data_IF_332236753943
#
_entry.id   IF_332236753943
#
_cell.length_a   1.000
_cell.length_b   1.000
_cell.length_c   1.000
_cell.angle_alpha   90.00
_cell.angle_beta   90.00
_cell.angle_gamma   90.00
#
_symmetry.space_group_name_H-M   'P 1'
#
loop_
_entity.id
_entity.type
_entity.pdbx_description
1 polymer ?
#
# COMPACT_ATOMS: atom_id res chain seq x y z
N UNK A 1 -5.83 -47.66 25.23
CA UNK A 1 -5.95 -48.06 24.20
C UNK A 1 -6.95 -46.72 22.71
N UNK A 2 -7.41 -45.87 23.92
CA UNK A 2 -8.55 -44.89 22.96
C UNK A 2 -8.02 -43.72 23.01
N UNK A 3 -7.17 -43.14 22.87
CA UNK A 3 -6.01 -41.82 22.74
C UNK A 3 -5.47 -42.17 21.49
N UNK A 4 -5.03 -43.46 21.36
CA UNK A 4 -3.83 -43.80 20.13
C UNK A 4 -5.16 -43.68 18.76
N UNK A 5 -5.85 -43.97 18.81
CA UNK A 5 -7.56 -43.96 17.64
C UNK A 5 -7.34 -42.99 17.63
N UNK A 6 -7.59 -41.75 18.26
CA UNK A 6 -8.15 -40.38 18.01
C UNK A 6 -6.79 -39.88 17.33
N UNK A 7 -5.92 -39.98 17.55
CA UNK A 7 -4.66 -39.28 16.89
C UNK A 7 -4.84 -39.66 15.19
N UNK A 8 -4.68 -41.00 15.15
CA UNK A 8 -4.83 -41.31 13.49
C UNK A 8 -5.72 -41.03 12.64
N UNK A 9 -7.32 -40.85 13.28
CA UNK A 9 -8.25 -39.91 12.81
C UNK A 9 -7.94 -38.58 12.19
N UNK A 10 -7.37 -37.98 13.05
CA UNK A 10 -6.63 -36.63 12.96
C UNK A 10 -5.90 -36.18 11.88
N UNK A 11 -4.63 -37.55 11.66
CA UNK A 11 -3.89 -37.25 10.70
C UNK A 11 -4.41 -37.48 9.73
N UNK A 12 -5.79 -38.06 9.12
CA UNK A 12 -5.83 -39.05 7.78
C UNK A 12 -6.59 -37.73 7.71
N UNK A 13 -7.37 -36.53 8.15
CA UNK A 13 -8.03 -35.80 7.16
C UNK A 13 -7.59 -34.26 6.90
N UNK A 14 -5.98 -34.41 7.17
CA UNK A 14 -5.14 -33.51 6.79
C UNK A 14 -4.64 -33.59 5.38
N UNK A 15 -4.46 -34.96 4.79
CA UNK A 15 -3.98 -35.13 3.39
C UNK A 15 -5.09 -35.23 2.23
N UNK A 16 -6.35 -34.81 2.68
CA UNK A 16 -7.13 -34.54 1.36
C UNK A 16 -7.62 -33.00 1.26
N UNK A 17 -6.90 -31.63 1.16
CA UNK A 17 -6.92 -30.70 0.65
C UNK A 17 -6.13 -30.97 -0.94
N UNK A 18 -7.23 -31.31 -1.64
CA UNK A 18 -6.60 -31.19 -3.07
C UNK A 18 -5.78 -30.10 -3.85
N UNK A 19 -4.94 -29.83 -4.82
CA UNK A 19 -4.47 -29.07 -5.11
C UNK A 19 -5.57 -27.63 -5.96
N UNK A 20 -5.99 -26.31 -4.91
CA UNK A 20 -6.28 -25.86 -5.90
C UNK A 20 -5.32 -25.12 -6.60
N UNK A 21 -5.25 -25.32 -8.02
CA UNK A 21 -5.06 -25.42 -9.45
C UNK A 21 -5.46 -24.18 -9.57
N UNK A 22 -4.35 -22.82 -9.74
CA UNK A 22 -5.27 -21.43 -9.99
C UNK A 22 -5.08 -21.59 -11.55
N UNK A 23 -6.04 -22.15 -12.28
CA UNK A 23 -5.96 -22.26 -14.01
C UNK A 23 -6.02 -20.50 -14.35
N UNK A 24 -4.61 -19.95 -15.16
CA UNK A 24 -4.42 -19.47 -16.07
C UNK A 24 -4.78 -19.16 -17.48
N UNK A 25 -5.88 -18.19 -17.57
CA UNK A 25 -6.24 -18.43 -19.08
C UNK A 25 -5.62 -16.97 -19.74
N UNK A 26 -4.88 -17.29 -20.89
CA UNK A 26 -4.84 -16.51 -21.97
C UNK A 26 -5.55 -15.76 -22.98
N UNK A 27 -6.18 -14.36 -22.56
CA UNK A 27 -7.30 -14.07 -22.91
C UNK A 27 -6.70 -12.45 -24.45
N UNK A 28 -7.52 -12.07 -25.04
CA UNK A 28 -7.01 -11.07 -25.78
C UNK A 28 -8.10 -9.75 -25.49
N UNK A 29 -7.71 -8.67 -25.14
CA UNK A 29 -8.57 -7.54 -24.32
C UNK A 29 -9.14 -6.74 -26.10
N UNK A 30 -10.05 -5.84 -25.55
CA UNK A 30 -10.55 -4.99 -26.46
C UNK A 30 -9.62 -4.02 -27.59
N UNK A 31 -8.36 -4.17 -26.60
CA UNK A 31 -7.32 -3.30 -27.65
C UNK A 31 -6.53 -4.24 -28.26
N UNK A 32 -6.96 -5.33 -28.52
CA UNK A 32 -6.13 -6.44 -28.75
C UNK A 32 -4.57 -7.06 -27.94
N UNK A 33 -4.39 -6.58 -26.89
CA UNK A 33 -3.37 -7.03 -26.10
C UNK A 33 -3.59 -8.48 -25.67
N UNK A 34 -2.54 -9.19 -25.33
CA UNK A 34 -3.06 -10.21 -24.94
C UNK A 34 -2.66 -9.81 -23.09
N UNK A 35 -3.89 -10.36 -22.74
CA UNK A 35 -3.72 -10.59 -20.88
C UNK A 35 -3.97 -11.91 -20.42
N UNK A 36 -3.36 -12.10 -19.34
CA UNK A 36 -3.59 -13.46 -18.70
C UNK A 36 -4.81 -13.10 -17.01
N UNK A 37 -5.32 -13.82 -16.94
CA UNK A 37 -6.29 -14.30 -16.42
C UNK A 37 -7.02 -15.39 -15.41
N UNK A 38 -7.65 -15.04 -13.94
CA UNK A 38 -7.60 -16.55 -13.41
C UNK A 38 -8.89 -17.44 -13.39
N UNK A 39 -9.81 -16.45 -14.45
CA UNK A 39 -10.97 -17.24 -14.99
C UNK A 39 -10.90 -17.18 -16.62
N UNK A 40 -11.58 -18.52 -17.05
CA UNK A 40 -11.90 -18.16 -18.67
C UNK A 40 -12.01 -16.90 -19.34
N UNK A 41 -11.78 -16.93 -20.82
CA UNK A 41 -11.63 -16.05 -21.71
C UNK A 41 -13.38 -15.61 -21.52
N UNK A 42 -14.04 -14.50 -21.30
CA UNK A 42 -15.28 -14.08 -21.42
C UNK A 42 -15.72 -13.70 -22.67
N UNK A 43 -16.82 -14.46 -23.03
CA UNK A 43 -17.42 -13.57 -24.61
C UNK A 43 -18.32 -12.63 -24.86
N UNK A 44 -18.06 -11.58 -25.14
CA UNK A 44 -18.05 -10.48 -24.98
C UNK A 44 -20.04 -10.47 -24.80
N UNK A 45 -20.29 -9.18 -23.70
CA UNK A 45 -21.25 -9.00 -23.39
C UNK A 45 -21.64 -9.27 -21.65
N UNK A 46 -20.93 -10.50 -21.00
CA UNK A 46 -21.20 -10.42 -19.44
C UNK A 46 -19.93 -9.03 -18.86
N UNK A 47 -20.38 -8.26 -19.10
CA UNK A 47 -19.32 -7.01 -17.67
C UNK A 47 -19.80 -7.11 -16.08
N UNK A 48 -19.02 -8.08 -15.80
CA UNK A 48 -19.33 -8.69 -14.09
C UNK A 48 -18.40 -7.18 -13.80
N UNK A 49 -18.64 -5.81 -13.36
CA UNK A 49 -18.51 -5.06 -12.75
C UNK A 49 -18.09 -5.71 -11.68
N UNK A 50 -16.30 -5.64 -11.12
CA UNK A 50 -16.05 -6.04 -10.05
C UNK A 50 -15.99 -5.23 -9.74
N UNK A 51 -16.79 -4.23 -8.54
CA UNK A 51 -16.84 -3.36 -7.72
C UNK A 51 -16.62 -3.28 -6.76
N UNK A 52 -14.72 -3.46 -6.97
CA UNK A 52 -14.29 -3.51 -5.55
C UNK A 52 -13.31 -1.87 -5.82
N UNK A 53 -13.30 -1.29 -6.93
CA UNK A 53 -13.06 -0.08 -6.31
C UNK A 53 -14.29 1.20 -6.81
N UNK A 54 -14.98 1.93 -6.19
CA UNK A 54 -15.76 2.78 -6.01
C UNK A 54 -14.64 4.06 -6.83
N UNK A 55 -15.11 4.71 -7.51
CA UNK A 55 -14.81 5.68 -8.33
C UNK A 55 -15.20 6.51 -7.16
N UNK A 56 -14.11 6.91 -6.21
CA UNK A 56 -14.37 8.15 -5.40
C UNK A 56 -13.51 9.21 -6.56
N UNK A 57 -14.12 10.03 -6.48
CA UNK A 57 -13.77 11.48 -7.33
C UNK A 57 -12.45 11.70 -6.63
N UNK A 58 -11.38 11.14 -6.76
CA UNK A 58 -10.12 11.84 -6.52
C UNK A 58 -9.65 12.97 -7.32
N UNK A 59 -9.55 14.00 -6.07
CA UNK A 59 -9.20 15.11 -6.31
C UNK A 59 -7.55 15.23 -7.09
N UNK A 60 -7.45 15.90 -8.69
CA UNK A 60 -6.46 15.16 -9.35
C UNK A 60 -5.54 16.44 -8.85
N UNK A 61 -4.24 15.22 -8.27
CA UNK A 61 -3.30 15.32 -7.96
C UNK A 61 -2.48 15.75 -8.87
N UNK A 62 -2.01 16.93 -9.24
CA UNK A 62 -1.67 17.43 -10.18
C UNK A 62 -0.22 17.86 -10.30
N UNK A 63 0.66 17.80 -8.93
CA UNK A 63 2.05 18.43 -8.65
C UNK A 63 2.58 16.91 -8.24
N UNK A 64 3.76 16.85 -8.17
CA UNK A 64 4.53 16.12 -7.62
C UNK A 64 5.09 16.22 -6.24
N UNK A 65 5.10 14.95 -5.22
CA UNK A 65 5.39 15.60 -3.49
C UNK A 65 6.93 15.91 -3.35
N UNK A 66 6.89 17.19 -3.02
CA UNK A 66 8.17 18.18 -2.37
C UNK A 66 8.17 17.99 -1.17
N UNK A 67 9.08 18.48 -0.51
CA UNK A 67 9.60 18.73 0.86
C UNK A 67 9.30 18.14 1.79
N UNK A 68 9.17 17.99 2.95
CA UNK A 68 9.37 17.28 4.36
C UNK A 68 7.64 17.05 5.15
N UNK A 69 7.38 16.20 5.23
CA UNK A 69 6.20 15.64 5.59
C UNK A 69 6.04 14.69 7.06
N UNK A 70 5.70 15.14 8.14
CA UNK A 70 5.52 13.89 9.20
C UNK A 70 4.00 13.17 9.08
N UNK A 71 4.47 11.55 9.42
CA UNK A 71 3.40 10.99 9.78
C UNK A 71 3.13 11.15 11.12
N UNK A 72 1.52 10.92 10.64
CA UNK A 72 0.33 11.25 11.85
C UNK A 72 -0.10 10.01 12.05
N UNK A 73 -0.39 9.10 11.12
CA UNK A 73 -0.38 7.78 11.27
C UNK A 73 -1.59 7.21 10.26
N UNK A 74 -2.15 5.79 10.61
CA UNK A 74 -2.45 4.93 9.24
C UNK A 74 -3.96 4.93 9.69
N UNK A 75 -4.84 4.35 8.26
CA UNK A 75 -6.26 4.42 8.79
C UNK A 75 -6.35 2.89 7.65
N UNK A 76 -7.73 2.39 7.47
CA UNK A 76 -8.16 1.45 6.59
C UNK A 76 -8.51 1.89 5.34
N UNK A 77 -8.90 3.49 5.43
CA UNK A 77 -9.97 4.03 4.49
C UNK A 77 -9.24 5.45 4.10
N UNK A 78 -9.40 6.09 3.27
CA UNK A 78 -8.59 7.00 3.25
C UNK A 78 -8.67 8.67 3.78
N UNK A 79 -10.33 8.42 4.16
CA UNK A 79 -10.57 9.82 5.09
C UNK A 79 -11.30 9.08 6.55
N UNK A 80 -10.95 7.76 7.13
CA UNK A 80 -10.41 7.32 8.01
C UNK A 80 -10.17 8.11 8.79
N UNK A 81 -11.00 7.30 10.26
CA UNK A 81 -9.99 7.40 11.67
C UNK A 81 -8.70 6.92 11.46
N UNK A 82 -7.94 7.89 11.82
CA UNK A 82 -6.32 7.75 12.09
C UNK A 82 -5.84 7.46 13.34
N UNK A 83 -5.25 5.89 12.97
CA UNK A 83 -4.56 5.08 14.24
C UNK A 83 -3.24 5.95 14.48
N UNK A 84 -2.99 6.84 15.33
CA UNK A 84 -1.35 6.87 15.48
C UNK A 84 -0.87 6.37 16.43
N UNK A 85 0.26 6.29 15.46
CA UNK A 85 1.78 5.42 16.21
C UNK A 85 2.34 6.42 17.03
N UNK A 86 2.05 6.73 18.49
CA UNK A 86 3.28 7.54 18.96
C UNK A 86 4.21 6.65 19.54
N UNK A 87 4.32 5.65 19.58
CA UNK A 87 6.08 4.90 19.75
C UNK A 87 6.75 5.14 19.01
N UNK A 88 6.17 5.58 17.76
CA UNK A 88 7.88 5.40 16.30
C UNK A 88 7.44 7.15 15.55
N UNK A 89 8.80 8.16 15.74
CA UNK A 89 8.00 9.13 14.60
C UNK A 89 8.76 8.82 13.68
N UNK A 90 8.04 9.12 12.31
CA UNK A 90 8.61 9.17 10.58
C UNK A 90 8.58 10.22 10.02
N UNK A 91 9.69 11.00 9.60
CA UNK A 91 9.55 12.13 9.18
C UNK A 91 10.12 11.83 8.03
N UNK A 92 9.26 12.03 6.50
CA UNK A 92 9.32 11.78 5.07
C UNK A 92 9.55 12.45 4.47
N UNK A 93 11.09 12.74 4.04
CA UNK A 93 11.29 14.42 2.72
C UNK A 93 11.81 13.68 1.66
N UNK A 94 10.56 14.52 0.41
CA UNK A 94 10.43 14.06 -0.71
C UNK A 94 11.24 14.80 -1.49
N UNK A 95 11.93 14.43 -2.59
CA UNK A 95 12.72 15.46 -4.17
C UNK A 95 11.64 14.48 -4.90
N UNK A 96 12.43 15.20 -6.07
CA UNK A 96 12.02 14.78 -7.66
C UNK A 96 12.33 13.04 -7.82
N UNK A 97 13.15 12.51 -7.40
CA UNK A 97 14.08 11.43 -7.00
C UNK A 97 14.25 10.22 -6.19
N UNK A 98 14.04 11.31 -5.21
CA UNK A 98 14.28 10.36 -3.65
C UNK A 98 13.51 10.87 -3.02
N UNK A 99 13.08 9.59 -2.26
CA UNK A 99 12.49 9.95 -0.50
C UNK A 99 13.15 8.88 0.51
N UNK A 100 13.38 9.80 1.45
CA UNK A 100 14.09 9.89 2.76
C UNK A 100 13.28 9.53 3.73
N UNK A 101 13.09 8.58 4.73
CA UNK A 101 12.27 8.52 5.84
C UNK A 101 13.57 8.41 6.95
N UNK A 102 13.88 9.62 7.97
CA UNK A 102 14.04 9.27 9.53
C UNK A 102 13.12 8.84 9.94
N UNK A 103 13.14 7.92 10.75
CA UNK A 103 12.69 7.15 11.90
C UNK A 103 13.36 7.28 13.02
N UNK A 104 12.66 7.97 14.14
CA UNK A 104 13.01 7.97 15.86
C UNK A 104 12.54 7.26 16.75
N UNK A 105 13.21 6.52 17.01
CA UNK A 105 12.29 5.64 19.07
C UNK A 105 13.06 5.66 19.67
N UNK A 106 13.16 6.83 20.37
CA UNK A 106 13.76 6.98 21.64
C UNK A 106 14.98 7.26 21.69
N UNK A 107 15.85 6.57 21.70
CA UNK A 107 17.43 6.92 21.51
C UNK A 107 17.96 6.77 19.84
N UNK A 108 17.32 5.81 19.36
CA UNK A 108 18.08 5.22 17.90
C UNK A 108 17.06 5.96 16.87
N UNK A 109 17.57 6.41 16.08
CA UNK A 109 17.63 6.96 15.10
C UNK A 109 18.19 6.03 13.66
N UNK A 110 16.77 5.64 12.78
CA UNK A 110 17.14 4.94 11.20
C UNK A 110 17.05 6.25 10.26
N UNK A 111 17.66 5.76 9.43
CA UNK A 111 17.83 6.92 7.95
C UNK A 111 17.65 5.87 7.21
N UNK A 112 16.71 5.77 6.18
CA UNK A 112 16.22 5.23 5.07
C UNK A 112 15.98 5.79 3.60
N UNK A 113 16.49 5.44 2.58
CA UNK A 113 17.11 6.28 1.62
C UNK A 113 16.22 5.81 0.06
N UNK A 114 15.46 5.58 -0.49
CA UNK A 114 15.01 5.11 -1.78
C UNK A 114 14.95 6.11 -2.74
N UNK A 115 15.32 5.74 -3.60
CA UNK A 115 15.22 6.23 -5.47
C UNK A 115 14.01 5.93 -5.65
N UNK A 116 13.61 7.22 -6.24
CA UNK A 116 12.02 7.06 -6.12
C UNK A 116 11.45 7.80 -8.02
N UNK A 117 10.53 7.17 -8.60
CA UNK A 117 9.73 8.34 -9.91
C UNK A 117 9.02 8.55 -9.25
N UNK A 118 8.39 9.93 -9.75
CA UNK A 118 7.21 10.26 -9.53
C UNK A 118 6.58 10.85 -10.39
N UNK A 119 5.04 10.41 -10.94
CA UNK A 119 4.31 11.43 -11.69
C UNK A 119 2.81 12.06 -10.57
N UNK A 120 2.14 12.44 -10.93
CA UNK A 120 1.32 13.37 -10.16
C UNK A 120 0.37 12.05 -10.19
N UNK A 121 -0.10 12.18 -9.07
CA UNK A 121 -0.73 11.32 -8.36
C UNK A 121 -0.22 9.62 -7.81
N UNK A 122 0.96 9.56 -8.43
CA UNK A 122 1.58 8.38 -7.79
C UNK A 122 3.62 8.15 -7.65
N UNK A 123 4.41 7.19 -6.71
CA UNK A 123 5.36 7.25 -6.98
C UNK A 123 5.89 5.80 -6.98
N UNK A 124 6.70 5.45 -7.55
CA UNK A 124 7.64 4.05 -7.74
C UNK A 124 8.24 4.39 -6.87
N UNK A 125 8.79 3.27 -5.48
CA UNK A 125 10.13 2.99 -4.76
C UNK A 125 10.48 1.50 -5.66
N UNK A 126 12.17 2.61 -6.14
CA UNK A 126 12.94 1.22 -6.11
C UNK A 126 14.03 0.94 -4.95
N UNK A 127 13.19 -0.71 -4.23
CA UNK A 127 14.54 -0.71 -3.40
C UNK A 127 14.64 -2.43 -3.54
N UNK A 128 15.69 -2.96 -3.11
CA UNK A 128 16.31 -4.27 -2.93
C UNK A 128 15.49 -5.35 -2.32
N UNK A 129 15.03 -4.70 -0.96
CA UNK A 129 14.25 -5.05 -0.10
C UNK A 129 12.94 -5.93 -0.48
N UNK A 130 12.47 -5.31 -1.70
CA UNK A 130 10.90 -5.56 -2.62
C UNK A 130 11.51 -6.50 -3.57
N UNK A 131 12.27 -7.39 -3.36
CA UNK A 131 12.97 -8.70 -4.33
C UNK A 131 13.31 -8.48 -5.77
N UNK A 132 13.65 -7.08 -5.72
CA UNK A 132 14.40 -6.07 -7.16
C UNK A 132 12.77 -5.58 -7.91
N UNK A 133 11.53 -5.86 -6.89
CA UNK A 133 10.19 -4.93 -7.24
C UNK A 133 10.10 -3.98 -7.06
N UNK A 134 9.60 -3.21 -8.06
CA UNK A 134 8.68 -1.87 -7.98
C UNK A 134 8.13 -2.15 -7.52
N UNK A 135 7.49 -0.94 -6.45
CA UNK A 135 6.15 -0.49 -5.46
C UNK A 135 5.92 0.68 -5.95
N UNK A 136 4.54 0.41 -6.53
CA UNK A 136 3.64 1.60 -7.15
C UNK A 136 2.97 1.70 -5.54
N UNK A 137 3.10 3.69 -5.53
CA UNK A 137 2.35 4.27 -4.06
C UNK A 137 1.28 4.86 -4.77
N UNK A 138 0.35 5.36 -4.20
CA UNK A 138 -0.69 6.34 -4.94
C UNK A 138 -0.88 7.36 -3.96
N UNK A 139 -1.06 8.96 -4.44
CA UNK A 139 -1.00 9.45 -4.02
C UNK A 139 -2.70 9.90 -3.73
N UNK A 140 -3.40 10.14 -2.61
CA UNK A 140 -4.79 10.35 -3.03
C UNK A 140 -5.26 11.83 -2.39
N UNK A 141 -4.44 12.21 -1.74
CA UNK A 141 -4.15 13.91 -1.25
C UNK A 141 -3.11 14.33 -1.29
N UNK A 142 -2.92 15.60 -1.89
CA UNK A 142 -1.91 16.32 -1.69
C UNK A 142 -2.17 18.04 -1.75
N UNK A 143 -2.00 18.17 -0.61
CA UNK A 143 -2.27 20.04 -0.75
C UNK A 143 -0.79 20.31 0.27
N UNK A 144 -1.33 21.59 0.92
CA UNK A 144 -0.10 22.73 0.92
C UNK A 144 0.38 22.09 2.53
N UNK A 145 -0.57 21.41 3.38
CA UNK A 145 -0.89 20.70 4.86
C UNK A 145 -0.79 19.34 5.14
N UNK A 146 -1.39 18.62 3.88
CA UNK A 146 -1.92 17.44 3.96
C UNK A 146 -1.57 16.75 3.06
N UNK A 147 -0.64 15.24 3.49
CA UNK A 147 -0.27 14.65 1.83
C UNK A 147 -0.87 12.73 2.96
N UNK A 148 -1.55 12.39 1.66
CA UNK A 148 -2.92 10.98 2.14
C UNK A 148 -1.80 10.02 1.34
N UNK A 149 -1.19 8.88 1.11
CA UNK A 149 -0.73 7.28 0.71
C UNK A 149 -1.46 6.61 0.71
N UNK A 150 -2.20 6.11 -0.28
CA UNK A 150 -2.05 4.42 -0.57
C UNK A 150 -0.85 3.63 -0.53
N UNK A 151 -0.46 2.37 0.20
CA UNK A 151 0.16 1.34 -0.26
C UNK A 151 0.01 0.44 0.46
N UNK A 152 0.02 -1.39 0.28
CA UNK A 152 -0.03 -2.68 0.90
C UNK A 152 -0.90 -2.46 1.53
N UNK A 153 -2.65 -2.07 0.82
CA UNK A 153 -4.22 -2.00 1.35
C UNK A 153 -4.60 -0.90 1.90
N UNK A 154 -3.48 -0.13 2.64
CA UNK A 154 -3.78 0.81 4.02
C UNK A 154 -3.44 2.36 3.34
N UNK A 155 -3.84 2.86 4.49
CA UNK A 155 -3.44 4.89 4.30
C UNK A 155 -2.57 5.36 5.26
N UNK A 156 -1.59 6.25 4.24
CA UNK A 156 -0.61 6.77 5.69
C UNK A 156 -1.14 7.90 5.34
N UNK A 157 -1.62 8.93 6.61
CA UNK A 157 -1.65 10.15 6.36
C UNK A 157 -0.10 10.67 7.12
N UNK A 158 -0.10 12.15 6.32
CA UNK A 158 1.51 12.83 6.59
C UNK A 158 0.72 14.48 6.65
N UNK A 159 1.42 15.13 8.07
CA UNK A 159 1.27 16.88 7.87
C UNK A 159 2.37 17.20 7.51
N UNK A 160 2.38 18.49 6.80
CA UNK A 160 3.55 18.82 6.13
C UNK A 160 4.58 19.79 7.29
N UNK A 161 6.04 19.14 7.08
CA UNK A 161 7.18 19.68 7.86
C UNK A 161 7.35 18.58 8.93
N UNK A 162 8.62 18.89 9.83
CA UNK A 162 9.29 17.38 10.17
C UNK A 162 8.37 17.21 11.56
N UNK A 163 8.53 16.39 12.45
CA UNK A 163 7.65 15.65 13.56
C UNK A 163 8.05 16.23 14.93
N UNK A 164 9.20 17.19 14.55
CA UNK A 164 9.65 17.43 16.12
C UNK A 164 8.48 18.88 15.72
N UNK A 165 8.29 19.80 14.96
CA UNK A 165 7.41 21.17 14.64
C UNK A 165 5.68 20.79 14.78
N UNK A 166 5.30 19.43 14.11
CA UNK A 166 3.77 19.51 14.18
C UNK A 166 3.33 19.10 15.06
N UNK A 167 3.76 18.80 16.34
CA UNK A 167 3.42 18.27 17.51
C UNK A 167 3.22 19.91 18.32
N UNK A 168 3.50 20.87 17.96
CA UNK A 168 3.99 22.40 18.58
C UNK A 168 2.51 23.09 18.11
N UNK A 169 2.24 22.81 17.36
CA UNK A 169 0.55 23.54 16.72
C UNK A 169 -0.43 22.92 17.40
N UNK A 170 -0.67 21.26 17.57
CA UNK A 170 -1.60 20.47 18.26
C UNK A 170 -1.84 20.43 19.67
N UNK A 171 -0.65 21.59 20.51
CA UNK A 171 -0.55 21.55 22.60
C UNK A 171 -0.90 22.98 22.31
N UNK A 172 -1.52 23.84 21.32
CA UNK A 172 -2.08 25.47 21.84
C UNK A 172 -3.48 25.60 21.60
#
# INVERSE_FOLDING_TARGET
>A
MTIIARFLIVLGSACMMQPVVAEVYKCTDSTGEVVFQGEPCRSGDEVKLDIRFAEQSQQAVDNLIAGSWCEVGTSDVPDGMVQQDSAMRKTWIFSERQMVQHISQQQRMDTFKYAIRQSPGSFVIDHPAFGSGQVSWQVKKLTDDQLVLAAYGGFTHLSAGNCEIAMARTKN
#
